data_IF_623944934543
#
_entry.id   IF_623944934543
#
_cell.length_a   1.000
_cell.length_b   1.000
_cell.length_c   1.000
_cell.angle_alpha   90.00
_cell.angle_beta   90.00
_cell.angle_gamma   90.00
#
_symmetry.space_group_name_H-M   'P 1'
#
loop_
_entity.id
_entity.type
_entity.pdbx_description
1 polymer ?
#
# COMPACT_ATOMS: atom_id res chain seq x y z
N UNK A 1 -7.40 -22.78 55.71
CA UNK A 1 -7.73 -21.27 55.33
C UNK A 1 -7.65 -20.32 54.29
N UNK A 2 -7.94 -21.13 53.03
CA UNK A 2 -7.41 -19.88 51.92
C UNK A 2 -8.23 -20.42 50.85
N UNK A 3 -9.42 -19.61 50.61
CA UNK A 3 -10.55 -19.69 49.53
C UNK A 3 -11.36 -18.65 49.85
N UNK A 4 -11.63 -17.75 49.92
CA UNK A 4 -12.55 -16.61 50.07
C UNK A 4 -11.85 -15.61 49.22
N UNK A 5 -10.92 -15.20 49.15
CA UNK A 5 -11.14 -13.52 47.88
C UNK A 5 -10.79 -13.59 46.49
N UNK A 6 -11.46 -14.98 46.11
CA UNK A 6 -11.60 -15.15 44.57
C UNK A 6 -12.99 -14.81 44.49
N UNK A 7 -13.65 -15.12 44.88
CA UNK A 7 -15.30 -14.96 44.98
C UNK A 7 -15.66 -13.20 45.37
N UNK A 8 -15.09 -12.50 45.39
CA UNK A 8 -15.09 -10.94 45.60
C UNK A 8 -14.60 -10.21 44.23
N UNK A 9 -13.22 -10.70 43.76
CA UNK A 9 -13.17 -10.29 42.75
C UNK A 9 -13.75 -10.27 41.14
N UNK A 10 -14.47 -11.63 41.55
CA UNK A 10 -15.66 -12.18 40.64
C UNK A 10 -17.09 -11.26 40.60
N UNK A 11 -17.16 -10.87 41.96
CA UNK A 11 -18.81 -10.15 41.88
C UNK A 11 -18.06 -8.77 41.56
N UNK A 12 -16.98 -7.87 41.84
CA UNK A 12 -16.62 -6.75 41.80
C UNK A 12 -16.68 -6.82 39.95
N UNK A 13 -15.97 -7.57 39.07
CA UNK A 13 -16.07 -7.42 37.69
C UNK A 13 -17.46 -7.92 36.93
N UNK A 14 -18.30 -8.34 37.37
CA UNK A 14 -19.69 -8.67 37.38
C UNK A 14 -20.91 -7.34 37.81
N UNK A 15 -20.36 -6.51 38.78
CA UNK A 15 -20.82 -5.65 38.93
C UNK A 15 -20.23 -4.52 37.97
N UNK A 16 -19.51 -4.37 37.78
CA UNK A 16 -19.02 -3.37 36.93
C UNK A 16 -19.59 -2.97 35.18
N UNK A 17 -20.79 -3.46 35.08
CA UNK A 17 -21.26 -3.86 34.06
C UNK A 17 -20.66 -3.39 32.57
N UNK A 18 -19.58 -3.24 33.00
CA UNK A 18 -18.82 -2.69 31.41
C UNK A 18 -19.52 -3.84 30.25
N UNK A 19 -20.27 -3.33 29.66
CA UNK A 19 -20.37 -4.14 28.13
C UNK A 19 -19.42 -4.07 27.43
N UNK A 20 -18.58 -5.11 27.39
CA UNK A 20 -17.25 -5.63 26.59
C UNK A 20 -18.43 -5.01 25.08
N UNK A 21 -18.63 -3.68 24.60
CA UNK A 21 -18.02 -3.89 23.19
C UNK A 21 -16.69 -4.67 22.92
N UNK A 22 -17.20 -5.19 22.08
CA UNK A 22 -16.32 -6.45 21.40
C UNK A 22 -15.67 -5.39 20.84
N UNK A 23 -14.10 -4.74 21.28
CA UNK A 23 -13.61 -4.05 20.15
C UNK A 23 -13.08 -5.13 18.98
N UNK A 24 -14.00 -4.60 17.99
CA UNK A 24 -13.47 -5.20 16.45
C UNK A 24 -11.97 -5.39 16.32
N UNK A 25 -11.52 -6.70 16.33
CA UNK A 25 -9.47 -6.78 16.14
C UNK A 25 -9.89 -7.23 14.57
N UNK A 26 -9.03 -6.41 14.24
CA UNK A 26 -8.44 -6.85 12.66
C UNK A 26 -8.19 -8.28 12.99
N UNK A 27 -8.36 -8.81 11.73
CA UNK A 27 -8.14 -10.15 11.56
C UNK A 27 -6.42 -9.96 10.60
N UNK A 28 -5.59 -10.59 11.28
CA UNK A 28 -4.06 -10.94 10.47
C UNK A 28 -3.69 -12.36 10.02
N UNK A 29 -3.10 -12.66 8.97
CA UNK A 29 -3.25 -14.04 8.19
C UNK A 29 -2.03 -14.03 7.83
N UNK A 30 -1.32 -14.78 8.03
CA UNK A 30 0.38 -14.61 6.90
C UNK A 30 0.69 -16.59 7.15
N UNK A 31 0.97 -16.83 5.83
CA UNK A 31 1.55 -18.00 5.45
C UNK A 31 1.45 -18.22 3.82
N UNK A 32 2.22 -19.55 3.66
CA UNK A 32 2.38 -20.13 2.29
C UNK A 32 1.46 -20.09 1.57
N UNK A 33 0.37 -20.51 2.05
CA UNK A 33 -0.95 -20.24 1.87
C UNK A 33 -1.72 -20.05 2.25
N UNK A 34 -2.88 -19.12 1.59
CA UNK A 34 -3.72 -18.80 2.69
C UNK A 34 -4.87 -18.61 2.15
N UNK A 35 -5.76 -19.04 2.67
CA UNK A 35 -7.49 -19.04 2.18
C UNK A 35 -8.30 -18.15 3.06
N UNK A 36 -8.38 -17.07 2.44
CA UNK A 36 -9.53 -15.74 3.23
C UNK A 36 -11.25 -15.78 3.12
N UNK A 37 -11.62 -16.73 3.96
CA UNK A 37 -13.09 -17.04 3.63
C UNK A 37 -14.10 -16.43 4.73
N UNK A 38 -14.89 -16.59 4.58
CA UNK A 38 -16.53 -16.36 5.48
C UNK A 38 -16.31 -15.00 5.75
N UNK A 39 -17.21 -14.15 6.56
CA UNK A 39 -17.79 -13.20 7.36
C UNK A 39 -16.43 -12.52 8.02
N UNK A 40 -16.20 -11.19 7.73
CA UNK A 40 -15.16 -10.46 8.75
C UNK A 40 -15.60 -9.25 9.33
N UNK A 41 -15.99 -8.98 10.68
CA UNK A 41 -16.61 -7.53 10.82
C UNK A 41 -15.61 -6.54 10.87
N UNK A 42 -14.85 -6.62 10.87
CA UNK A 42 -13.75 -5.53 10.78
C UNK A 42 -12.62 -5.73 9.50
N UNK A 43 -11.61 -4.66 9.58
CA UNK A 43 -10.35 -4.62 8.71
C UNK A 43 -9.67 -6.30 8.23
N UNK A 44 -9.32 -6.40 7.41
CA UNK A 44 -8.20 -7.86 7.20
C UNK A 44 -7.20 -7.23 6.36
N UNK A 45 -6.65 -8.53 6.78
CA UNK A 45 -5.14 -8.07 6.58
C UNK A 45 -4.51 -9.67 6.11
N UNK A 46 -3.97 -10.10 4.96
CA UNK A 46 -3.42 -11.01 4.35
C UNK A 46 -2.29 -10.93 4.16
N UNK A 47 -1.10 -11.79 4.24
CA UNK A 47 0.36 -11.47 3.56
C UNK A 47 0.69 -13.03 3.14
N UNK A 48 0.92 -13.61 2.06
CA UNK A 48 1.59 -14.55 1.95
C UNK A 48 2.40 -15.04 0.40
N UNK A 49 2.59 -16.07 0.21
CA UNK A 49 3.41 -16.50 -1.13
C UNK A 49 1.83 -16.70 -2.12
N UNK A 50 1.21 -17.33 -2.14
CA UNK A 50 -0.08 -17.56 -2.51
C UNK A 50 -1.67 -17.27 -1.69
N UNK A 51 -2.43 -16.47 -1.97
CA UNK A 51 -3.77 -16.00 -1.31
C UNK A 51 -5.01 -16.52 -2.37
N UNK A 52 -6.01 -17.20 -1.98
CA UNK A 52 -7.31 -17.04 -2.66
C UNK A 52 -7.86 -16.04 -1.69
N UNK A 53 -9.03 -15.13 -2.21
CA UNK A 53 -9.88 -14.53 -1.01
C UNK A 53 -11.37 -14.85 -1.72
N UNK A 54 -12.27 -15.39 -0.82
CA UNK A 54 -13.58 -15.34 -1.05
C UNK A 54 -14.44 -15.27 0.26
N UNK A 55 -14.46 -13.83 0.63
CA UNK A 55 -14.93 -13.48 1.83
C UNK A 55 -15.89 -11.87 1.93
N UNK A 56 -16.53 -11.56 2.67
CA UNK A 56 -17.07 -10.54 2.70
C UNK A 56 -16.45 -9.91 3.65
N UNK A 57 -15.92 -8.34 3.17
CA UNK A 57 -15.46 -7.38 4.37
C UNK A 57 -15.38 -6.11 4.15
N UNK A 58 -16.79 -5.58 5.06
CA UNK A 58 -17.24 -4.39 5.28
C UNK A 58 -17.11 -3.02 5.17
N UNK A 59 -15.42 -3.52 5.97
CA UNK A 59 -14.48 -2.53 6.07
C UNK A 59 -12.99 -2.73 4.69
N UNK A 60 -12.21 -2.15 5.24
CA UNK A 60 -11.07 -2.12 4.18
C UNK A 60 -10.06 -3.74 4.17
N UNK A 61 -9.77 -4.22 3.49
CA UNK A 61 -8.97 -5.11 3.10
C UNK A 61 -7.72 -5.31 2.62
N UNK A 62 -6.72 -5.67 2.98
CA UNK A 62 -5.07 -5.43 2.78
C UNK A 62 -4.71 -6.87 2.17
N UNK A 63 -4.19 -7.01 1.01
CA UNK A 63 -3.48 -8.39 0.59
C UNK A 63 -2.45 -8.13 -0.35
N UNK A 64 -1.31 -9.18 0.51
CA UNK A 64 0.21 -8.35 -0.08
C UNK A 64 0.92 -10.05 -0.40
N UNK A 65 1.09 -10.21 -1.60
CA UNK A 65 1.51 -11.56 -1.95
C UNK A 65 1.87 -12.03 -3.26
N UNK A 66 2.63 -12.68 -3.34
CA UNK A 66 2.86 -13.85 -4.96
C UNK A 66 2.07 -13.69 -5.81
N UNK A 67 1.30 -14.62 -5.54
CA UNK A 67 0.16 -14.67 -6.39
C UNK A 67 -1.11 -14.58 -5.70
N UNK A 68 -1.81 -14.02 -6.14
CA UNK A 68 -3.61 -13.47 -5.45
C UNK A 68 -4.81 -13.78 -5.89
N UNK A 69 -5.44 -14.33 -5.68
CA UNK A 69 -6.49 -14.92 -6.45
C UNK A 69 -7.71 -14.30 -5.98
N UNK A 70 -8.57 -13.52 -6.18
CA UNK A 70 -10.31 -12.64 -5.92
C UNK A 70 -11.28 -13.86 -6.59
N UNK A 71 -11.73 -14.87 -5.85
CA UNK A 71 -13.00 -15.57 -6.50
C UNK A 71 -14.35 -15.12 -6.30
N UNK A 72 -14.36 -14.56 -5.53
CA UNK A 72 -15.65 -13.89 -4.93
C UNK A 72 -15.32 -13.57 -3.94
N UNK A 73 -16.40 -12.91 -3.13
CA UNK A 73 -16.92 -11.90 -1.83
C UNK A 73 -17.15 -10.89 -1.95
N UNK A 74 -17.76 -10.04 -1.30
CA UNK A 74 -17.94 -8.74 -1.29
C UNK A 74 -17.22 -7.94 -0.55
N UNK A 75 -16.42 -7.12 -0.70
CA UNK A 75 -15.03 -6.03 0.20
C UNK A 75 -15.41 -4.77 -0.54
N UNK A 76 -15.71 -3.72 1.04
CA UNK A 76 -15.91 -2.55 0.72
C UNK A 76 -14.39 -1.67 0.01
N UNK A 77 -13.29 -1.77 0.51
CA UNK A 77 -12.34 -1.12 -0.11
C UNK A 77 -11.05 -2.22 0.15
N UNK A 78 -10.44 -2.73 -1.52
CA UNK A 78 -9.61 -3.63 -1.24
C UNK A 78 -7.85 -1.71 -1.94
N UNK A 79 -6.89 -2.87 -1.04
CA UNK A 79 -5.95 -2.86 -1.43
C UNK A 79 -4.96 -3.99 -1.43
N UNK A 80 -4.19 -4.04 -2.54
CA UNK A 80 -3.61 -5.38 -2.74
C UNK A 80 -2.88 -4.71 -3.48
N UNK A 81 -1.24 -6.23 -3.43
CA UNK A 81 -0.01 -5.97 -4.06
C UNK A 81 0.21 -7.31 -4.32
N UNK A 82 0.73 -7.79 -5.29
CA UNK A 82 1.36 -8.60 -5.90
C UNK A 82 2.39 -9.22 -7.07
N UNK A 83 2.86 -10.38 -7.01
CA UNK A 83 3.63 -10.65 -8.73
C UNK A 83 2.35 -11.10 -9.85
N UNK A 84 1.72 -11.73 -9.30
CA UNK A 84 0.48 -12.22 -10.19
C UNK A 84 -0.96 -11.94 -9.18
N UNK A 85 -1.74 -10.82 -10.17
CA UNK A 85 -3.25 -10.54 -9.38
C UNK A 85 -4.12 -11.44 -10.22
N UNK A 86 -5.52 -12.34 -9.91
CA UNK A 86 -6.42 -12.69 -10.56
C UNK A 86 -7.41 -12.75 -10.22
N UNK A 87 -8.55 -11.77 -11.21
CA UNK A 87 -9.71 -11.56 -10.45
C UNK A 87 -10.78 -12.00 -11.14
N UNK A 88 -11.50 -13.23 -10.48
CA UNK A 88 -12.55 -13.65 -11.12
C UNK A 88 -14.12 -13.16 -11.01
N UNK A 89 -14.70 -12.83 -9.57
CA UNK A 89 -16.07 -12.79 -9.28
C UNK A 89 -16.38 -11.60 -8.15
N UNK A 90 -15.22 -10.81 -7.58
CA UNK A 90 -15.09 -10.40 -6.55
C UNK A 90 -16.23 -8.88 -6.78
N UNK A 91 -16.75 -8.76 -5.77
CA UNK A 91 -17.64 -7.34 -5.81
C UNK A 91 -16.88 -6.38 -4.80
N UNK A 92 -15.88 -5.17 -5.37
CA UNK A 92 -15.34 -4.68 -4.63
C UNK A 92 -15.85 -2.81 -4.53
N UNK A 93 -15.94 -2.07 -3.69
CA UNK A 93 -16.27 -1.00 -3.76
C UNK A 93 -15.24 0.03 -4.24
N UNK A 94 -14.13 0.41 -3.40
CA UNK A 94 -12.38 0.76 -3.93
C UNK A 94 -11.73 0.07 -4.57
N UNK A 95 -11.00 -0.30 -5.58
CA UNK A 95 -10.15 -1.17 -5.54
C UNK A 95 -8.81 -0.74 -5.93
N UNK A 96 -7.72 -0.58 -4.97
CA UNK A 96 -6.62 -0.12 -5.05
C UNK A 96 -5.40 -1.60 -5.39
N UNK A 97 -4.98 -1.49 -6.70
CA UNK A 97 -4.29 -3.28 -7.07
C UNK A 97 -2.71 -2.87 -7.97
N UNK A 98 -1.73 -3.38 -7.43
CA UNK A 98 -0.58 -2.93 -7.99
C UNK A 98 0.02 -4.09 -7.77
N UNK A 99 0.32 -4.59 -9.36
CA UNK A 99 1.53 -5.97 -9.74
C UNK A 99 2.19 -6.36 -10.65
N UNK A 100 2.90 -7.11 -11.17
CA UNK A 100 3.51 -7.64 -12.46
C UNK A 100 2.60 -7.63 -13.44
N UNK A 101 1.77 -8.66 -12.87
CA UNK A 101 1.10 -9.33 -14.09
C UNK A 101 -0.78 -9.00 -13.01
N UNK A 102 -1.92 -8.53 -13.69
CA UNK A 102 -3.28 -8.14 -13.88
C UNK A 102 -4.01 -8.59 -14.48
N UNK A 103 -4.88 -9.98 -14.38
CA UNK A 103 -5.86 -10.19 -15.03
C UNK A 103 -6.85 -10.27 -14.54
N UNK A 104 -7.95 -9.55 -14.76
CA UNK A 104 -8.99 -9.56 -14.35
C UNK A 104 -10.47 -9.87 -15.25
N UNK A 105 -10.53 -10.95 -14.73
CA UNK A 105 -11.42 -11.66 -15.84
C UNK A 105 -12.85 -11.49 -15.51
N UNK A 106 -13.54 -11.27 -14.31
CA UNK A 106 -14.88 -10.95 -13.70
C UNK A 106 -14.59 -9.67 -12.42
N UNK A 107 -16.24 -9.37 -12.00
CA UNK A 107 -15.96 -8.76 -10.91
C UNK A 107 -16.67 -7.48 -11.00
N UNK A 108 -17.31 -6.85 -9.87
CA UNK A 108 -17.53 -5.26 -10.36
C UNK A 108 -16.59 -4.73 -9.25
N UNK A 109 -15.97 -3.62 -9.58
CA UNK A 109 -15.45 -2.10 -8.75
C UNK A 109 -16.52 -1.18 -8.82
N UNK A 110 -17.13 -0.96 -7.45
CA UNK A 110 -18.68 0.33 -7.36
C UNK A 110 -18.00 1.44 -7.78
N UNK A 111 -17.04 1.76 -7.36
CA UNK A 111 -17.13 3.42 -6.79
C UNK A 111 -15.59 3.66 -8.15
N UNK A 112 -14.27 3.03 -7.37
CA UNK A 112 -13.12 4.02 -8.12
C UNK A 112 -12.04 2.96 -8.12
N UNK A 113 -11.44 2.50 -9.38
CA UNK A 113 -9.95 1.82 -9.33
C UNK A 113 -8.88 2.46 -9.56
N UNK A 114 -7.88 2.49 -9.53
CA UNK A 114 -6.65 2.51 -9.39
C UNK A 114 -5.85 1.07 -9.50
N UNK A 115 -5.30 1.26 -10.55
CA UNK A 115 -4.60 -0.10 -11.21
C UNK A 115 -3.17 -0.05 -11.55
N UNK A 116 -2.15 -0.31 -10.98
CA UNK A 116 -0.78 -0.35 -11.91
C UNK A 116 -0.33 -1.59 -11.94
N UNK A 117 0.83 -2.06 -12.85
CA UNK A 117 1.16 -2.98 -13.45
C UNK A 117 2.06 -2.95 -14.69
N UNK A 118 3.07 -4.38 -14.93
CA UNK A 118 3.82 -4.45 -15.96
C UNK A 118 2.95 -4.87 -17.14
N UNK A 119 1.93 -5.74 -16.65
CA UNK A 119 0.66 -6.14 -17.47
C UNK A 119 -0.50 -6.06 -16.97
N UNK A 120 -1.42 -5.59 -17.95
CA UNK A 120 -3.18 -5.62 -17.14
C UNK A 120 -4.16 -5.73 -18.49
N UNK A 121 -4.69 -6.69 -18.07
CA UNK A 121 -5.56 -6.95 -18.61
C UNK A 121 -7.37 -7.22 -18.34
N UNK A 122 -7.75 -6.59 -19.10
CA UNK A 122 -9.53 -6.35 -18.78
C UNK A 122 -10.30 -7.33 -19.39
N UNK A 123 -11.21 -8.29 -19.09
CA UNK A 123 -12.34 -9.18 -19.39
C UNK A 123 -13.84 -8.32 -20.12
N UNK A 124 -14.49 -8.43 -20.45
CA UNK A 124 -16.03 -7.94 -20.52
C UNK A 124 -16.71 -8.28 -19.05
N UNK A 125 -16.26 -9.35 -18.81
CA UNK A 125 -16.54 -9.54 -17.54
C UNK A 125 -16.41 -8.94 -16.52
N UNK A 126 -15.45 -7.94 -16.30
CA UNK A 126 -14.66 -7.30 -15.26
C UNK A 126 -15.29 -5.82 -15.12
N UNK A 127 -16.61 -5.01 -14.89
CA UNK A 127 -17.08 -3.87 -14.46
C UNK A 127 -16.50 -2.90 -13.59
N UNK A 128 -16.13 -1.48 -14.05
CA UNK A 128 -15.73 -0.59 -13.26
C UNK A 128 -17.06 0.57 -12.76
N UNK A 129 -17.71 0.55 -12.32
CA UNK A 129 -19.41 1.58 -12.28
C UNK A 129 -18.56 2.90 -12.57
N UNK A 130 -17.24 3.50 -11.97
CA UNK A 130 -16.53 4.38 -11.41
C UNK A 130 -16.14 4.83 -12.53
N UNK A 131 -14.55 5.67 -11.92
CA UNK A 131 -13.92 6.41 -12.66
C UNK A 131 -12.53 5.37 -12.51
N UNK A 132 -11.73 5.27 -13.80
CA UNK A 132 -10.59 4.08 -13.37
C UNK A 132 -9.37 5.10 -13.67
N UNK A 133 -8.31 4.53 -13.17
CA UNK A 133 -6.82 5.16 -13.12
C UNK A 133 -5.81 4.12 -13.13
N UNK A 134 -5.70 3.97 -14.91
CA UNK A 134 -4.67 2.91 -15.20
C UNK A 134 -3.49 2.74 -15.24
N UNK A 135 -2.28 2.59 -14.74
CA UNK A 135 -0.98 2.60 -15.28
C UNK A 135 -0.23 1.17 -15.52
N UNK A 136 0.50 0.90 -17.15
CA UNK A 136 1.22 0.12 -17.06
C UNK A 136 2.03 -0.02 -18.51
N UNK A 137 3.09 -1.00 -18.21
CA UNK A 137 3.90 -1.17 -19.69
C UNK A 137 3.25 -1.68 -20.74
N UNK A 138 2.27 -2.70 -20.59
CA UNK A 138 0.90 -2.82 -21.71
C UNK A 138 -0.26 -3.22 -20.67
N UNK A 139 -1.40 -2.53 -21.43
CA UNK A 139 -2.61 -1.90 -21.02
C UNK A 139 -3.84 -2.63 -22.24
N UNK A 140 -4.51 -3.66 -22.01
CA UNK A 140 -5.31 -3.88 -22.43
C UNK A 140 -6.87 -3.92 -21.91
N UNK A 141 -8.02 -3.27 -22.32
CA UNK A 141 -9.01 -2.92 -21.69
C UNK A 141 -10.16 -3.63 -22.53
N UNK A 142 -10.62 -4.55 -21.98
CA UNK A 142 -12.29 -5.03 -22.88
C UNK A 142 -13.36 -4.73 -21.87
N UNK A 143 -13.31 -4.83 -19.98
CA UNK A 143 -14.19 -4.63 -19.77
C UNK A 143 -14.80 -3.05 -19.29
N UNK A 144 -16.00 -2.77 -19.30
CA UNK A 144 -16.78 -1.08 -19.41
C UNK A 144 -16.35 -0.58 -18.50
N UNK A 145 -16.12 0.56 -18.14
CA UNK A 145 -15.76 1.67 -17.42
C UNK A 145 -17.22 2.08 -17.31
N UNK A 146 -17.94 2.71 -16.20
CA UNK A 146 -18.93 3.41 -16.28
C UNK A 146 -18.78 5.14 -15.77
N UNK A 147 -17.74 5.40 -15.88
CA UNK A 147 -16.86 7.13 -15.87
C UNK A 147 -16.30 7.24 -16.59
N UNK A 148 -15.21 8.26 -16.04
CA UNK A 148 -14.01 8.99 -17.05
C UNK A 148 -12.95 7.45 -16.68
N UNK A 149 -11.86 7.39 -17.94
CA UNK A 149 -10.96 6.54 -17.76
C UNK A 149 -9.32 7.29 -17.91
N UNK A 150 -8.39 7.32 -16.87
CA UNK A 150 -7.29 7.64 -16.96
C UNK A 150 -6.18 6.74 -17.38
N UNK A 151 -5.69 6.93 -18.76
CA UNK A 151 -4.69 5.34 -19.01
C UNK A 151 -3.60 5.77 -19.17
N UNK A 152 -2.45 5.11 -18.86
CA UNK A 152 -1.14 5.76 -19.41
C UNK A 152 -0.50 4.47 -19.20
N UNK A 153 0.44 4.37 -20.67
CA UNK A 153 1.12 2.78 -20.87
C UNK A 153 2.47 3.16 -21.86
N UNK A 154 3.55 2.15 -22.28
CA UNK A 154 3.81 1.77 -23.63
C UNK A 154 2.87 1.87 -24.16
N UNK A 155 2.19 0.52 -24.44
CA UNK A 155 1.12 -0.04 -25.25
C UNK A 155 -0.06 -0.24 -24.52
N UNK A 156 -1.68 0.67 -25.01
CA UNK A 156 -2.24 0.63 -24.70
C UNK A 156 -3.48 0.15 -26.00
N UNK A 157 -3.97 -0.52 -25.53
CA UNK A 157 -5.69 -1.14 -26.64
C UNK A 157 -6.62 -1.16 -25.62
N UNK A 158 -7.78 -0.35 -26.50
CA UNK A 158 -9.28 0.30 -26.10
C UNK A 158 -9.58 -0.61 -27.01
N UNK A 159 -10.88 -1.44 -26.41
CA UNK A 159 -11.94 -2.28 -26.69
C UNK A 159 -13.24 -2.96 -25.45
N UNK A 160 -13.26 -1.16 -25.12
CA UNK A 160 -14.51 -1.53 -23.86
C UNK A 160 -15.43 -0.40 -24.31
N UNK A 161 -16.35 -0.28 -23.95
CA UNK A 161 -17.04 1.01 -23.06
C UNK A 161 -16.31 1.89 -22.48
N UNK A 162 -15.92 2.98 -22.46
CA UNK A 162 -15.97 3.76 -21.52
C UNK A 162 -17.38 5.08 -21.47
N UNK A 163 -18.11 5.59 -20.75
CA UNK A 163 -19.08 6.05 -20.87
C UNK A 163 -18.86 7.78 -19.99
N UNK A 164 -17.82 7.98 -19.52
CA UNK A 164 -17.39 9.36 -19.94
C UNK A 164 -15.98 9.91 -20.65
N UNK A 165 -15.49 10.78 -20.00
CA UNK A 165 -14.20 11.07 -20.91
C UNK A 165 -12.79 9.99 -20.96
N UNK A 166 -12.24 9.66 -21.75
CA UNK A 166 -10.77 9.28 -22.05
C UNK A 166 -9.60 9.83 -22.29
N UNK A 167 -8.67 9.63 -21.23
CA UNK A 167 -7.61 10.36 -21.19
C UNK A 167 -6.17 9.51 -21.06
N UNK A 168 -6.17 9.13 -22.48
CA UNK A 168 -4.47 8.50 -22.66
C UNK A 168 -3.12 8.93 -22.89
N UNK A 169 -2.34 8.36 -22.57
CA UNK A 169 -0.97 8.67 -22.59
C UNK A 169 0.13 7.23 -22.95
N UNK A 170 0.31 7.17 -24.05
CA UNK A 170 1.29 5.96 -24.33
C UNK A 170 2.03 6.01 -25.98
N UNK A 171 3.26 5.25 -25.82
CA UNK A 171 3.80 5.31 -26.98
C UNK A 171 2.73 4.46 -27.87
N UNK A 172 2.32 3.98 -28.03
CA UNK A 172 1.46 3.15 -29.06
C UNK A 172 -0.17 2.69 -28.24
N UNK A 173 -0.77 3.45 -28.79
CA UNK A 173 -2.12 3.40 -28.65
C UNK A 173 -3.51 2.90 -29.64
N UNK A 174 -4.24 2.24 -29.49
CA UNK A 174 -5.06 1.07 -30.28
C UNK A 174 -6.55 0.93 -29.98
N UNK A 175 -6.85 2.19 -30.51
CA UNK A 175 -8.54 1.77 -30.13
C UNK A 175 -9.80 0.81 -31.15
N UNK A 176 -9.66 -0.26 -30.83
CA UNK A 176 -10.07 -1.13 -31.45
C UNK A 176 -11.43 -0.96 -31.95
N UNK A 177 -12.15 -2.12 -32.74
CA UNK A 177 -13.28 -1.76 -33.41
C UNK A 177 -14.42 -2.14 -32.47
N UNK A 178 -14.46 -2.50 -30.62
CA UNK A 178 -15.50 -2.92 -30.07
C UNK A 178 -15.35 -1.83 -29.56
N UNK A 179 -14.74 -0.46 -29.34
CA UNK A 179 -14.42 0.45 -28.44
C UNK A 179 -15.53 1.94 -28.44
N UNK A 180 -16.16 1.93 -27.55
CA UNK A 180 -17.38 3.16 -27.64
C UNK A 180 -16.70 4.32 -26.49
N UNK A 181 -16.77 5.36 -26.52
CA UNK A 181 -16.29 6.43 -25.71
C UNK A 181 -17.48 7.30 -25.96
N UNK A 182 -18.01 7.60 -24.93
CA UNK A 182 -19.35 8.72 -24.88
C UNK A 182 -19.19 9.96 -24.46
N UNK A 183 -17.87 10.04 -23.39
CA UNK A 183 -17.31 11.22 -23.61
C UNK A 183 -16.52 11.83 -24.51
N UNK A 184 -15.48 13.02 -24.44
CA UNK A 184 -14.30 13.32 -25.07
C UNK A 184 -13.02 12.10 -24.82
N UNK A 185 -12.49 11.92 -26.02
CA UNK A 185 -11.44 11.33 -26.00
C UNK A 185 -10.10 12.68 -25.97
N UNK A 186 -9.22 12.46 -25.39
CA UNK A 186 -8.14 13.65 -25.22
C UNK A 186 -6.98 12.37 -25.32
N UNK A 187 -5.63 12.23 -26.39
CA UNK A 187 -4.53 11.42 -25.93
C UNK A 187 -3.22 11.71 -26.68
N UNK A 188 -2.69 11.58 -26.04
CA UNK A 188 -0.90 11.79 -26.24
C UNK A 188 -0.28 10.51 -26.38
N UNK A 189 0.22 10.37 -27.74
CA UNK A 189 0.77 9.29 -28.09
C UNK A 189 2.15 9.38 -29.15
N UNK A 190 2.55 8.35 -29.66
CA UNK A 190 3.83 8.19 -30.50
C UNK A 190 3.20 8.16 -31.91
N UNK A 191 2.33 6.59 -31.42
CA UNK A 191 1.47 6.41 -32.58
C UNK A 191 0.43 6.08 -32.17
N UNK A 192 -1.02 6.41 -32.88
CA UNK A 192 -2.22 5.80 -32.64
C UNK A 192 -2.98 5.24 -33.62
N UNK A 193 -3.37 4.42 -33.58
CA UNK A 193 -4.57 3.65 -34.70
C UNK A 193 -5.68 3.27 -34.03
N UNK A 194 -6.63 3.91 -34.57
CA UNK A 194 -8.12 4.11 -34.08
C UNK A 194 -9.16 3.45 -35.39
N UNK A 195 -9.54 1.89 -34.95
CA UNK A 195 -10.29 0.98 -35.64
C UNK A 195 -11.92 2.36 -36.67
N UNK A 196 -12.33 2.00 -37.84
CA UNK A 196 -13.06 3.06 -38.78
C UNK A 196 -14.21 2.54 -37.47
N UNK A 197 -14.78 0.78 -37.02
CA UNK A 197 -15.77 0.73 -36.31
C UNK A 197 -15.63 1.39 -34.94
N UNK A 198 -14.83 2.14 -34.48
CA UNK A 198 -15.05 2.67 -33.01
C UNK A 198 -16.12 3.53 -33.10
N UNK A 199 -16.48 3.89 -31.78
CA UNK A 199 -17.02 4.92 -31.80
C UNK A 199 -17.02 6.02 -30.71
N UNK A 200 -16.53 7.74 -30.76
CA UNK A 200 -16.20 8.58 -30.31
C UNK A 200 -17.35 9.59 -30.40
N UNK A 201 -18.08 9.85 -29.21
CA UNK A 201 -19.20 10.54 -29.44
C UNK A 201 -18.81 12.01 -29.25
N UNK A 202 -17.71 12.21 -28.35
CA UNK A 202 -17.13 13.50 -27.90
C UNK A 202 -16.44 14.06 -28.64
N UNK A 203 -15.41 15.45 -28.33
CA UNK A 203 -14.20 15.79 -29.33
C UNK A 203 -12.96 14.61 -28.90
N UNK A 204 -12.63 14.77 -29.94
CA UNK A 204 -10.93 13.90 -30.02
C UNK A 204 -10.02 15.42 -30.36
N UNK A 205 -9.28 14.86 -29.13
CA UNK A 205 -8.12 16.16 -29.13
C UNK A 205 -6.82 15.28 -28.78
N UNK A 206 -5.97 15.63 -30.10
CA UNK A 206 -4.55 15.18 -30.05
C UNK A 206 -3.48 16.08 -29.04
N UNK A 207 -2.65 15.77 -28.41
CA UNK A 207 -1.89 16.77 -27.62
C UNK A 207 -0.61 16.24 -28.42
N UNK A 208 0.46 17.03 -27.91
CA UNK A 208 1.83 17.03 -28.68
C UNK A 208 2.31 15.41 -27.57
N UNK A 209 2.73 14.46 -28.37
CA UNK A 209 3.99 13.85 -27.43
C UNK A 209 5.01 14.36 -27.68
N UNK A 210 5.74 14.50 -26.50
CA UNK A 210 6.72 15.19 -25.53
C UNK A 210 7.74 13.82 -25.11
N UNK A 211 8.22 13.12 -25.75
CA UNK A 211 8.92 11.79 -25.69
C UNK A 211 9.86 12.42 -24.05
N UNK A 212 9.76 13.66 -23.96
CA UNK A 212 10.79 13.72 -22.45
C UNK A 212 9.59 14.83 -21.17
N UNK A 213 9.55 13.77 -20.73
CA UNK A 213 9.00 14.27 -19.19
C UNK A 213 9.85 15.28 -18.98
N UNK A 214 9.04 16.92 -19.00
CA UNK A 214 9.75 17.85 -18.01
C UNK A 214 10.38 17.64 -17.16
N UNK A 215 11.67 18.40 -16.83
CA UNK A 215 12.51 18.19 -15.24
C UNK A 215 11.54 18.37 -14.45
N UNK A 216 10.21 19.49 -14.51
CA UNK A 216 9.49 19.73 -13.69
C UNK A 216 8.64 18.56 -13.36
N UNK A 217 8.01 17.51 -14.54
CA UNK A 217 7.30 16.74 -14.20
C UNK A 217 8.26 15.51 -13.47
N UNK A 218 9.18 15.32 -13.86
CA UNK A 218 10.36 13.92 -13.33
C UNK A 218 10.37 14.53 -11.85
N UNK A 219 10.81 16.12 -11.46
CA UNK A 219 10.69 16.71 -10.46
C UNK A 219 9.79 16.38 -9.38
N UNK A 220 8.13 16.58 -9.79
CA UNK A 220 6.78 16.20 -9.20
C UNK A 220 6.79 14.97 -8.71
N UNK A 221 7.23 14.07 -9.82
CA UNK A 221 7.10 12.37 -9.07
C UNK A 221 8.25 11.63 -8.37
N UNK A 222 9.27 12.48 -8.78
CA UNK A 222 10.36 11.99 -7.59
C UNK A 222 10.50 12.86 -6.10
N UNK A 223 9.53 13.95 -5.86
CA UNK A 223 9.47 15.01 -4.72
C UNK A 223 8.03 13.85 -3.91
N UNK A 224 6.93 13.79 -4.79
CA UNK A 224 5.68 13.15 -4.55
C UNK A 224 6.02 11.63 -3.95
N UNK A 225 6.99 10.93 -4.75
CA UNK A 225 7.56 9.47 -4.41
C UNK A 225 7.92 9.65 -2.95
N UNK A 226 8.75 10.44 -2.67
CA UNK A 226 9.37 11.02 -1.47
C UNK A 226 8.81 11.43 -0.10
N UNK A 227 7.91 12.01 -0.29
CA UNK A 227 7.00 12.67 0.85
C UNK A 227 5.58 11.05 0.83
N UNK A 228 5.46 10.17 -0.28
CA UNK A 228 4.65 9.36 -0.08
C UNK A 228 5.65 7.97 1.25
N UNK A 229 6.77 7.89 0.48
CA UNK A 229 8.00 7.04 1.33
C UNK A 229 8.10 7.41 2.71
N UNK A 230 8.27 8.94 2.92
CA UNK A 230 8.55 9.48 3.79
C UNK A 230 7.07 9.24 4.69
N UNK A 231 6.15 9.27 4.64
CA UNK A 231 4.51 9.25 5.34
C UNK A 231 4.62 7.69 5.50
N UNK A 232 4.91 6.58 4.50
CA UNK A 232 5.07 5.11 4.75
C UNK A 232 6.36 4.93 5.82
N UNK A 233 7.06 5.40 5.83
CA UNK A 233 8.53 5.70 6.95
C UNK A 233 7.95 5.79 8.05
N UNK A 234 7.90 6.98 8.04
CA UNK A 234 7.11 7.53 9.67
C UNK A 234 5.96 6.92 10.12
N UNK A 235 4.55 6.73 9.47
CA UNK A 235 3.61 5.50 10.01
C UNK A 235 4.17 4.38 10.36
N UNK A 236 5.03 3.39 9.72
CA UNK A 236 5.55 2.32 9.94
C UNK A 236 6.49 2.70 11.14
N UNK A 237 7.38 3.60 11.66
CA UNK A 237 7.91 4.04 12.78
C UNK A 237 7.17 4.14 13.86
N UNK A 238 6.10 4.69 14.22
CA UNK A 238 5.01 4.92 14.94
C UNK A 238 4.97 3.57 15.04
N UNK A 239 3.92 2.75 14.44
CA UNK A 239 3.38 1.36 14.46
C UNK A 239 4.65 0.56 15.66
N UNK A 240 5.70 0.76 14.65
CA UNK A 240 6.82 -0.26 15.18
C UNK A 240 7.43 0.31 16.95
N UNK A 241 7.19 1.84 16.83
CA UNK A 241 7.30 2.51 18.49
C UNK A 241 6.35 1.46 19.65
N UNK A 242 5.56 1.94 18.96
CA UNK A 242 3.71 1.08 19.87
C UNK A 242 4.44 -0.28 19.59
N UNK A 243 4.50 -1.23 19.04
CA UNK A 243 4.87 -2.94 19.40
C UNK A 243 6.25 -2.42 20.27
N UNK A 244 7.50 -1.63 20.23
CA UNK A 244 8.26 -2.36 20.97
C UNK A 244 8.08 -1.73 22.35
N UNK A 245 7.27 -0.69 22.53
CA UNK A 245 6.64 -0.33 24.28
C UNK A 245 5.98 -1.62 24.50
N UNK A 246 4.68 -1.84 23.60
CA UNK A 246 3.78 -2.85 24.43
C UNK A 246 4.31 -4.58 24.43
N UNK A 247 5.55 -4.98 23.78
CA UNK A 247 5.64 -6.22 23.40
C UNK A 247 7.19 -6.13 23.85
N UNK A 248 7.72 -5.09 24.36
CA UNK A 248 9.42 -5.26 25.16
C UNK A 248 9.64 -4.13 25.88
N UNK A 249 9.28 -4.19 26.84
CA UNK A 249 9.38 -2.61 27.63
C UNK A 249 10.73 -3.00 28.18
N UNK A 250 11.16 -3.84 28.52
CA UNK A 250 12.20 -3.81 29.73
C UNK A 250 13.48 -3.82 28.64
N UNK A 251 13.48 -3.75 27.18
CA UNK A 251 14.15 -3.42 26.35
C UNK A 251 14.42 -2.12 26.24
N UNK A 252 13.33 -1.20 26.28
CA UNK A 252 13.01 0.13 26.31
C UNK A 252 13.35 0.92 26.99
N UNK A 253 13.50 0.39 28.47
CA UNK A 253 13.85 0.77 29.75
C UNK A 253 15.38 0.86 29.58
N UNK A 254 15.78 -0.57 29.68
CA UNK A 254 17.49 -0.84 29.31
C UNK A 254 18.47 0.47 28.70
N UNK A 255 17.64 0.64 27.53
CA UNK A 255 17.90 1.56 26.53
C UNK A 255 18.11 2.62 27.19
N UNK A 256 16.98 3.09 27.43
CA UNK A 256 16.98 4.55 28.14
C UNK A 256 17.94 4.82 29.61
N UNK A 257 17.95 3.83 30.75
CA UNK A 257 19.01 3.47 31.16
C UNK A 257 20.67 3.33 30.82
N UNK A 258 20.74 3.29 29.46
CA UNK A 258 22.56 3.57 29.11
C UNK A 258 22.31 4.99 28.37
N UNK A 259 21.28 5.15 27.83
CA UNK A 259 21.64 6.87 27.47
C UNK A 259 21.65 7.80 28.75
N UNK A 260 20.97 7.54 29.50
CA UNK A 260 21.51 8.57 30.79
C UNK A 260 22.44 8.63 31.41
N UNK A 261 23.74 7.56 31.30
CA UNK A 261 24.39 6.80 32.09
C UNK A 261 25.57 7.17 31.11
N UNK A 262 25.57 7.49 29.81
CA UNK A 262 26.39 7.60 28.93
C UNK A 262 26.20 9.05 27.62
N UNK A 263 25.12 9.86 27.95
CA UNK A 263 24.70 10.53 26.75
C UNK A 263 25.99 11.01 25.84
N UNK A 264 26.87 11.57 26.16
CA UNK A 264 27.93 11.96 25.49
C UNK A 264 28.40 10.60 24.31
N UNK A 265 28.51 9.98 25.11
CA UNK A 265 29.11 8.41 23.86
C UNK A 265 28.10 8.07 23.16
N UNK A 266 26.58 7.85 23.75
CA UNK A 266 25.64 7.64 22.87
C UNK A 266 25.44 8.08 21.92
N UNK A 267 25.21 10.05 21.88
CA UNK A 267 25.39 10.44 21.26
C UNK A 267 26.31 10.52 19.87
N UNK A 268 27.76 10.42 20.30
CA UNK A 268 28.86 10.07 19.49
C UNK A 268 29.01 8.98 18.77
N UNK A 269 28.38 7.81 19.03
CA UNK A 269 28.24 6.32 18.77
C UNK A 269 27.30 6.65 17.72
N UNK A 270 26.33 7.38 17.80
CA UNK A 270 24.88 7.60 16.97
C UNK A 270 25.18 8.79 15.74
N UNK A 271 25.80 9.71 16.36
CA UNK A 271 26.28 10.37 14.91
C UNK A 271 27.05 9.87 13.87
N UNK A 272 28.81 9.09 14.42
CA UNK A 272 29.37 8.47 13.86
C UNK A 272 28.63 6.94 12.77
N UNK A 273 27.74 6.06 13.50
CA UNK A 273 27.10 5.97 12.37
C UNK A 273 26.29 6.13 11.55
N UNK A 274 25.34 7.34 11.76
CA UNK A 274 25.05 8.43 10.55
C UNK A 274 25.88 8.77 9.41
N UNK A 275 26.80 9.39 9.54
CA UNK A 275 27.88 9.60 8.96
C UNK A 275 28.55 8.20 8.42
N UNK A 276 28.90 7.70 9.08
CA UNK A 276 30.50 6.27 9.11
C UNK A 276 29.35 5.14 8.21
N UNK A 277 28.12 5.13 8.39
CA UNK A 277 27.65 4.13 7.49
C UNK A 277 26.94 4.73 6.13
N UNK A 278 26.54 5.20 5.63
CA UNK A 278 26.40 5.82 4.27
C UNK A 278 27.69 6.18 3.55
N UNK A 279 29.08 6.62 3.72
CA UNK A 279 29.98 6.47 3.68
C UNK A 279 30.47 5.15 3.13
N UNK A 280 30.39 4.13 4.40
CA UNK A 280 30.50 2.66 3.71
C UNK A 280 30.46 2.23 3.02
N UNK A 281 28.92 1.76 2.77
CA UNK A 281 27.87 1.81 1.77
C UNK A 281 28.22 2.80 0.28
N UNK A 282 28.96 3.82 0.46
CA UNK A 282 29.15 4.05 -1.00
C UNK A 282 30.57 3.83 -1.31
N UNK A 283 31.36 3.32 -0.62
CA UNK A 283 32.77 2.87 -0.89
C UNK A 283 32.59 1.15 -1.24
N UNK A 284 31.21 0.47 -0.63
CA UNK A 284 31.16 -1.04 -0.91
C UNK A 284 30.83 -0.54 -2.29
N UNK A 285 29.67 0.28 -2.96
CA UNK A 285 28.90 0.24 -4.30
C UNK A 285 30.21 0.48 -5.27
N UNK A 286 31.62 0.89 -5.08
CA UNK A 286 32.16 1.34 -6.20
C UNK A 286 32.44 -0.02 -6.55
N UNK A 287 32.74 -0.86 -5.69
CA UNK A 287 32.75 -2.24 -6.33
C UNK A 287 32.21 -3.64 -6.81
N UNK A 288 32.52 -3.92 -7.87
CA UNK A 288 30.95 -4.93 -8.45
C UNK A 288 30.92 -5.96 -7.26
N UNK A 289 31.95 -6.49 -6.82
CA UNK A 289 31.10 -7.25 -5.59
C UNK A 289 31.09 -6.93 -4.32
N UNK A 290 30.90 -5.46 -4.47
CA UNK A 290 30.48 -4.76 -2.95
C UNK A 290 29.19 -4.60 -3.07
N UNK A 291 28.44 -4.32 -4.14
CA UNK A 291 27.04 -3.89 -5.08
C UNK A 291 26.28 -4.61 -3.80
N UNK A 292 26.02 -6.01 -3.71
CA UNK A 292 25.11 -6.87 -3.16
C UNK A 292 25.72 -6.42 -1.73
N UNK A 293 26.64 -6.38 -1.20
CA UNK A 293 26.77 -6.02 -0.02
C UNK A 293 26.69 -4.63 0.73
N UNK A 294 26.23 -3.89 -0.62
CA UNK A 294 26.38 -2.28 -0.40
C UNK A 294 24.60 -2.16 -0.33
N UNK A 295 23.90 -2.74 -0.76
CA UNK A 295 22.20 -3.42 -0.77
C UNK A 295 21.83 -3.63 0.27
N UNK A 296 22.69 -5.03 0.94
CA UNK A 296 22.38 -5.45 2.30
C UNK A 296 22.18 -4.00 3.33
N UNK A 297 23.55 -4.01 3.32
CA UNK A 297 23.81 -2.71 4.60
C UNK A 297 22.54 -1.32 4.44
N UNK A 298 22.41 -1.50 3.24
CA UNK A 298 21.60 -0.18 2.99
C UNK A 298 19.84 -0.28 3.61
N UNK A 299 19.78 -1.48 3.18
CA UNK A 299 18.26 -2.06 3.89
C UNK A 299 18.34 -2.62 5.95
N UNK A 300 19.94 -2.85 5.77
CA UNK A 300 20.02 -2.89 7.73
C UNK A 300 19.98 -1.18 8.19
N UNK A 301 20.74 -0.22 7.31
CA UNK A 301 20.56 0.85 7.71
C UNK A 301 19.32 1.34 7.75
N UNK A 302 18.19 1.40 6.82
CA UNK A 302 16.89 1.54 6.84
C UNK A 302 16.17 1.13 7.96
N UNK A 303 16.13 -0.41 7.96
CA UNK A 303 15.63 -0.55 9.19
C UNK A 303 15.64 -0.47 10.64
N UNK A 304 17.30 -0.41 10.79
CA UNK A 304 17.71 0.23 12.01
C UNK A 304 17.55 1.87 12.34
N UNK A 305 17.26 2.34 11.38
CA UNK A 305 16.91 4.10 11.69
C UNK A 305 15.54 4.61 12.10
N UNK A 306 14.83 3.84 12.33
CA UNK A 306 14.04 3.96 13.11
C UNK A 306 13.86 3.15 14.69
N UNK A 307 14.46 2.18 14.71
CA UNK A 307 14.62 1.88 16.03
C UNK A 307 15.13 2.96 17.22
N UNK A 308 16.16 3.44 16.16
CA UNK A 308 17.38 4.79 17.01
C UNK A 308 16.32 5.67 17.55
N UNK A 309 15.05 6.84 16.22
CA UNK A 309 14.45 7.35 16.65
C UNK A 309 13.33 7.21 17.89
N UNK A 310 12.75 5.32 18.10
CA UNK A 310 12.05 5.28 18.70
C UNK A 310 12.94 5.63 20.01
N UNK A 311 13.69 4.77 20.36
CA UNK A 311 14.48 4.95 21.77
C UNK A 311 14.32 6.40 22.15
N UNK A 312 14.91 7.33 21.20
CA UNK A 312 15.20 8.64 21.23
C UNK A 312 13.94 9.69 21.44
N UNK A 313 12.54 9.49 21.18
CA UNK A 313 11.37 9.60 21.43
C UNK A 313 10.79 9.39 22.31
N UNK A 314 11.51 7.98 23.27
CA UNK A 314 10.93 7.12 24.74
C UNK A 314 11.46 8.28 25.34
N UNK A 315 12.78 8.16 24.99
CA UNK A 315 13.67 9.29 26.52
C UNK A 315 13.27 10.50 26.30
N UNK A 316 12.83 10.94 25.43
CA UNK A 316 12.62 12.35 25.38
C UNK A 316 11.79 12.53 26.03
N UNK A 317 10.12 11.47 26.00
CA UNK A 317 9.06 11.57 26.76
C UNK A 317 9.66 11.49 28.10
N UNK A 318 9.84 10.59 28.38
CA UNK A 318 10.38 10.42 30.16
C UNK A 318 11.01 11.40 30.51
N UNK A 319 12.24 12.23 30.12
CA UNK A 319 12.28 13.52 30.30
C UNK A 319 11.79 14.73 30.42
N UNK A 320 10.72 14.65 29.52
CA UNK A 320 10.29 15.83 29.68
C UNK A 320 8.83 15.86 30.90
N UNK A 321 8.50 14.56 30.95
CA UNK A 321 7.59 14.20 32.38
C UNK A 321 8.29 14.73 33.98
N UNK A 322 9.75 14.70 33.62
CA UNK A 322 10.35 15.11 34.97
C UNK A 322 10.65 16.30 35.09
N UNK A 323 10.63 17.24 33.74
CA UNK A 323 10.53 18.81 34.09
C UNK A 323 9.18 19.08 33.69
N UNK A 324 7.76 18.60 33.78
CA UNK A 324 6.21 19.12 33.80
C UNK A 324 6.03 18.65 35.33
N UNK A 325 7.05 18.26 36.10
CA UNK A 325 6.45 17.99 37.74
C UNK A 325 5.18 16.92 37.93
N UNK A 326 5.52 15.83 37.32
CA UNK A 326 5.34 14.67 37.81
C UNK A 326 6.27 14.20 39.13
N UNK A 327 5.49 14.73 40.67
CA UNK A 327 6.44 14.22 41.80
C UNK A 327 5.47 12.66 41.84
N UNK A 328 6.25 11.54 41.43
CA UNK A 328 5.68 10.62 42.00
C UNK A 328 5.58 10.38 43.14
N UNK A 329 4.79 10.56 44.21
CA UNK A 329 3.96 10.01 45.74
C UNK A 329 4.16 8.39 45.58
N UNK A 330 4.68 8.30 46.94
CA UNK A 330 5.30 6.87 47.07
C UNK A 330 4.22 5.81 47.50
#
# INVERSE_FOLDING_TARGET
MVKQGNRLAYLLIALLGLSTTAIAMPSFQSGDQIAVTGEHDDMAFAAGHEINVNAVVPHMMFVAGGKLGFTGGEIKSLITSGGELNFQSAQIGDLLAAGGELNLTGGTVADGAVIAGGRIATDPGFTINGSAVISGGQVKLAGPIGKSATVSGGRIEINNEIKGDAHLTGAHIIIGPTAKIDGDLTYRARRIDISSSAVIAGKTTALPYRARFSEREIFGFVVGGLIIAAMLYFGGSIVLALALVALAPELMAATAARIRAHALATLGAGLLWVVAAPVAIGLLCMTIIGIPLGLVLIALYIIAFPFGGTVAAHFAGMTMRGWFGGKDEP
#
